data_IF_862006744570
#
_entry.id   IF_862006744570
#
_cell.length_a   1.000
_cell.length_b   1.000
_cell.length_c   1.000
_cell.angle_alpha   90.00
_cell.angle_beta   90.00
_cell.angle_gamma   90.00
#
_symmetry.space_group_name_H-M   'P 1'
#
loop_
_entity.id
_entity.type
_entity.pdbx_description
1 polymer ?
#
# COMPACT_ATOMS: atom_id res chain seq x y z
N UNK A 1 37.71 20.00 -2.73
CA UNK A 1 36.06 21.00 -2.71
C UNK A 1 35.13 19.75 -4.05
N UNK A 2 35.96 19.65 -5.31
CA UNK A 2 35.58 18.09 -6.52
C UNK A 2 34.86 17.29 -5.75
N UNK A 3 35.50 16.60 -4.48
CA UNK A 3 35.00 15.41 -4.03
C UNK A 3 33.67 15.57 -3.37
N UNK A 4 33.59 16.73 -2.50
CA UNK A 4 32.51 17.02 -1.57
C UNK A 4 31.03 17.45 -2.41
N UNK A 5 31.41 18.04 -3.59
CA UNK A 5 30.45 18.19 -4.74
C UNK A 5 30.11 16.60 -4.86
N UNK A 6 31.12 15.61 -5.31
CA UNK A 6 30.34 14.34 -6.04
C UNK A 6 29.93 13.85 -4.97
N UNK A 7 30.16 13.82 -3.64
CA UNK A 7 29.28 12.89 -2.33
C UNK A 7 27.68 13.77 -2.20
N UNK A 8 27.60 15.47 -2.42
CA UNK A 8 26.17 15.81 -2.84
C UNK A 8 25.37 15.21 -3.59
N UNK A 9 26.21 15.23 -4.56
CA UNK A 9 25.09 15.09 -6.05
C UNK A 9 24.58 13.28 -5.70
N UNK A 10 25.65 12.56 -5.44
CA UNK A 10 25.29 11.32 -4.91
C UNK A 10 24.10 11.24 -4.07
N UNK A 11 24.40 11.67 -3.09
CA UNK A 11 23.69 12.01 -2.09
C UNK A 11 21.72 12.64 -2.00
N UNK A 12 21.95 13.47 -3.09
CA UNK A 12 20.85 14.04 -3.42
C UNK A 12 20.19 13.31 -4.44
N UNK A 13 20.88 12.60 -5.69
CA UNK A 13 19.98 11.37 -5.95
C UNK A 13 19.37 10.19 -5.38
N UNK A 14 20.18 10.14 -4.30
CA UNK A 14 19.90 8.88 -3.50
C UNK A 14 18.58 9.32 -2.82
N UNK A 15 18.17 10.50 -1.87
CA UNK A 15 17.25 11.06 -1.64
C UNK A 15 15.80 10.66 -2.18
N UNK A 16 16.02 11.54 -3.59
CA UNK A 16 15.33 12.18 -4.43
C UNK A 16 15.05 10.17 -5.08
N UNK A 17 15.55 9.13 -5.28
CA UNK A 17 15.49 7.67 -5.81
C UNK A 17 14.57 7.27 -4.31
N UNK A 18 14.67 7.09 -3.13
CA UNK A 18 14.10 7.21 -2.10
C UNK A 18 12.77 7.19 -1.84
N UNK A 19 12.86 8.63 -2.28
CA UNK A 19 11.31 9.52 -2.44
C UNK A 19 10.55 8.88 -3.48
N UNK A 20 11.10 8.91 -4.60
CA UNK A 20 10.56 8.36 -5.72
C UNK A 20 9.66 6.66 -5.45
N UNK A 21 10.77 6.08 -4.63
CA UNK A 21 10.23 4.49 -4.81
C UNK A 21 8.70 4.59 -3.59
N UNK A 22 8.54 5.72 -2.63
CA UNK A 22 7.73 5.83 -1.54
C UNK A 22 6.22 6.57 -2.80
N UNK A 23 5.98 6.90 -3.70
CA UNK A 23 5.46 7.46 -4.25
C UNK A 23 4.88 6.57 -5.45
N UNK A 24 5.61 5.39 -6.00
CA UNK A 24 5.33 4.44 -6.51
C UNK A 24 5.00 3.08 -5.60
N UNK A 25 5.26 2.97 -4.58
CA UNK A 25 4.85 1.77 -3.51
C UNK A 25 2.92 1.64 -3.97
N UNK A 26 2.85 1.28 -4.83
CA UNK A 26 0.96 0.86 -4.27
C UNK A 26 0.70 0.41 -3.47
N UNK A 27 -0.44 1.36 -2.62
CA UNK A 27 -0.74 0.89 -1.73
C UNK A 27 -1.07 0.10 -1.27
N UNK A 28 -0.70 -0.80 0.00
CA UNK A 28 -0.41 -2.29 0.44
C UNK A 28 -2.28 -2.56 0.24
N UNK A 29 -2.47 -3.77 -0.73
CA UNK A 29 -3.72 -4.37 -0.94
C UNK A 29 -4.32 -4.15 -0.03
N UNK A 30 -5.53 -3.75 0.20
CA UNK A 30 -6.01 -3.38 1.16
C UNK A 30 -6.62 -5.06 1.30
N UNK A 31 -6.40 -5.53 2.78
CA UNK A 31 -6.61 -7.05 3.11
C UNK A 31 -7.95 -7.56 2.12
N UNK A 32 -7.44 -8.57 1.24
CA UNK A 32 -9.08 -8.86 0.37
C UNK A 32 -10.04 -8.74 1.47
N UNK A 33 -10.40 -8.40 1.68
CA UNK A 33 -12.23 -8.23 2.43
C UNK A 33 -12.80 -9.31 1.86
N UNK A 34 -13.54 -9.93 3.31
CA UNK A 34 -13.65 -11.14 3.66
C UNK A 34 -14.24 -12.02 2.13
N UNK A 35 -13.72 -12.95 1.42
CA UNK A 35 -14.29 -13.17 0.15
C UNK A 35 -15.92 -13.15 0.34
N UNK A 36 -16.15 -12.10 -1.03
CA UNK A 36 -17.84 -12.50 -1.23
C UNK A 36 -18.35 -14.10 -1.43
N UNK A 37 -17.86 -14.94 -1.59
CA UNK A 37 -17.88 -16.37 -1.47
C UNK A 37 -18.18 -16.78 0.22
N UNK A 38 -17.58 -16.17 1.11
CA UNK A 38 -17.62 -16.30 2.84
C UNK A 38 -18.86 -15.58 3.48
N UNK A 39 -19.51 -15.10 2.48
CA UNK A 39 -20.92 -14.35 2.99
C UNK A 39 -21.85 -15.17 3.80
N UNK A 40 -21.73 -15.71 4.86
CA UNK A 40 -22.84 -16.67 5.34
C UNK A 40 -23.86 -16.78 4.61
N UNK A 41 -24.68 -17.72 3.95
CA UNK A 41 -25.96 -18.15 3.50
C UNK A 41 -26.49 -17.57 4.22
N UNK A 42 -27.36 -16.33 4.01
CA UNK A 42 -29.09 -15.69 4.34
C UNK A 42 -29.74 -17.21 5.06
N UNK A 43 -29.69 -16.64 6.54
CA UNK A 43 -30.54 -18.47 7.22
C UNK A 43 -31.65 -17.56 6.87
N UNK A 44 -32.82 -18.56 6.15
CA UNK A 44 -34.51 -18.00 5.80
C UNK A 44 -35.15 -17.81 6.94
N UNK A 45 -34.63 -18.67 8.22
CA UNK A 45 -35.13 -18.31 9.89
C UNK A 45 -34.36 -17.20 10.32
N UNK A 46 -34.06 -16.07 9.47
CA UNK A 46 -33.41 -14.50 9.92
C UNK A 46 -34.43 -13.62 10.09
N UNK A 47 -35.69 -14.03 8.67
CA UNK A 47 -36.77 -12.89 8.20
C UNK A 47 -38.04 -13.34 9.39
N UNK A 48 -38.08 -14.87 9.87
CA UNK A 48 -39.26 -15.40 10.94
C UNK A 48 -39.25 -14.45 12.07
N UNK A 49 -38.36 -13.73 12.69
CA UNK A 49 -38.43 -13.16 13.87
C UNK A 49 -39.19 -11.72 13.25
N UNK A 50 -40.22 -11.33 13.59
CA UNK A 50 -41.62 -10.41 13.37
C UNK A 50 -42.07 -10.95 14.54
#
# INVERSE_FOLDING_TARGET
MKWLSLFLVFGILGLIGSLGTLALAEPNPEPKGRPHTTRRPRNDNDNDRR
#
